data_IF_929722346543
#
_entry.id   IF_929722346543
#
_cell.length_a   1.000
_cell.length_b   1.000
_cell.length_c   1.000
_cell.angle_alpha   90.00
_cell.angle_beta   90.00
_cell.angle_gamma   90.00
#
_symmetry.space_group_name_H-M   'P 1'
#
loop_
_entity.id
_entity.type
_entity.pdbx_description
1 polymer ?
#
# COMPACT_ATOMS: atom_id res chain seq x y z
N UNK A 1 22.49 9.52 13.00
CA UNK A 1 21.98 8.44 13.04
C UNK A 1 21.07 8.33 11.74
N UNK A 2 21.67 6.77 10.96
CA UNK A 2 20.79 6.09 9.87
C UNK A 2 19.18 5.94 10.67
N UNK A 3 18.61 6.75 10.00
CA UNK A 3 17.32 6.29 10.09
C UNK A 3 16.71 4.65 9.70
N UNK A 4 16.38 4.13 10.87
CA UNK A 4 15.77 2.60 10.61
C UNK A 4 14.55 2.51 10.51
N UNK A 5 14.39 2.35 9.19
CA UNK A 5 12.96 2.03 8.56
C UNK A 5 12.65 1.32 8.93
N UNK A 6 11.82 0.41 9.36
CA UNK A 6 10.83 -0.86 9.26
C UNK A 6 9.35 -0.91 8.39
N UNK A 7 10.01 -1.07 6.52
CA UNK A 7 9.14 -1.32 6.01
C UNK A 7 7.57 -2.40 6.06
N UNK A 8 6.83 -2.44 6.02
CA UNK A 8 5.77 -2.90 5.92
C UNK A 8 4.86 -2.70 4.90
N UNK A 9 3.64 -4.05 4.06
CA UNK A 9 2.84 -3.73 3.46
C UNK A 9 1.22 -3.92 4.09
N UNK A 10 0.64 -2.95 3.13
CA UNK A 10 -0.74 -3.01 3.62
C UNK A 10 -1.46 -3.53 2.23
N UNK A 11 -2.25 -4.44 2.49
CA UNK A 11 -3.25 -4.99 1.14
C UNK A 11 -4.72 -4.72 1.39
N UNK A 12 -5.17 -3.78 1.08
CA UNK A 12 -6.95 -3.69 0.62
C UNK A 12 -7.23 -4.37 -0.46
N UNK A 13 -8.48 -4.71 0.03
CA UNK A 13 -8.93 -5.99 -1.21
C UNK A 13 -10.24 -4.71 -1.31
N UNK A 14 -10.06 -4.10 -2.80
CA UNK A 14 -11.58 -3.41 -3.20
C UNK A 14 -12.41 -4.00 -3.93
N UNK A 15 -13.92 -3.63 -3.82
CA UNK A 15 -15.06 -3.77 -5.01
C UNK A 15 -15.63 -2.41 -5.01
N UNK A 16 -15.21 -1.71 -6.49
CA UNK A 16 -15.70 -0.92 -7.16
C UNK A 16 -14.59 0.31 -6.34
N UNK A 17 -14.94 1.29 -5.10
CA UNK A 17 -14.69 2.16 -4.39
C UNK A 17 -14.46 1.82 -3.06
N UNK A 18 -15.00 0.84 -2.52
CA UNK A 18 -14.99 0.12 -1.08
C UNK A 18 -14.19 -0.84 -0.76
N UNK A 19 -13.40 -0.63 0.44
CA UNK A 19 -12.57 -1.26 0.87
C UNK A 19 -13.57 -2.37 1.40
N UNK A 20 -13.00 -3.50 1.43
CA UNK A 20 -14.38 -4.60 1.87
C UNK A 20 -13.24 -5.46 2.57
N UNK A 21 -12.17 -5.87 2.64
CA UNK A 21 -10.96 -6.11 3.16
C UNK A 21 -9.93 -5.87 3.31
N UNK A 22 -9.16 -5.61 4.37
CA UNK A 22 -7.10 -5.74 4.54
C UNK A 22 -6.65 -5.99 5.28
N UNK A 23 -5.70 -6.06 5.14
CA UNK A 23 -4.68 -7.24 5.48
C UNK A 23 -2.96 -6.20 5.81
N UNK A 24 -2.28 -6.71 6.64
CA UNK A 24 -0.86 -6.48 6.81
C UNK A 24 -0.08 -7.17 7.15
N UNK A 25 1.22 -6.91 6.39
CA UNK A 25 2.11 -7.61 6.46
C UNK A 25 2.73 -7.42 8.67
N UNK A 26 3.94 -7.77 8.41
CA UNK A 26 4.91 -7.55 9.91
C UNK A 26 5.97 -6.75 9.21
N UNK A 27 5.94 -6.11 9.83
CA UNK A 27 7.25 -5.19 9.63
C UNK A 27 8.29 -5.32 9.67
N UNK A 28 9.67 -5.42 8.69
CA UNK A 28 11.39 -5.77 8.83
C UNK A 28 11.80 -4.75 9.14
N UNK A 29 12.63 -4.58 10.31
CA UNK A 29 13.34 -3.51 10.48
C UNK A 29 14.20 -3.44 10.02
N UNK A 30 15.20 -2.42 9.92
CA UNK A 30 16.32 -1.63 9.40
C UNK A 30 16.65 -2.13 8.12
N UNK A 31 15.66 -2.40 6.99
CA UNK A 31 15.68 -2.77 5.71
C UNK A 31 15.09 -1.59 4.96
N UNK A 32 15.47 -0.99 3.63
CA UNK A 32 14.38 -0.99 2.58
C UNK A 32 14.24 -1.21 1.35
N UNK A 33 14.68 -2.58 1.74
CA UNK A 33 14.79 -3.94 0.56
C UNK A 33 13.99 -5.04 1.34
N UNK A 34 12.42 -4.22 1.93
CA UNK A 34 12.27 -6.46 2.81
C UNK A 34 12.04 -7.54 1.84
N UNK A 35 12.39 -8.45 2.77
CA UNK A 35 11.99 -9.98 2.26
C UNK A 35 10.41 -9.98 2.96
N UNK A 36 9.50 -10.32 2.83
CA UNK A 36 7.95 -10.48 3.80
C UNK A 36 7.81 -11.76 3.83
N UNK A 37 7.84 -12.82 2.12
CA UNK A 37 7.57 -13.85 2.62
C UNK A 37 6.35 -14.38 3.51
N UNK A 38 5.36 -13.62 3.12
CA UNK A 38 3.98 -14.04 4.05
C UNK A 38 2.40 -13.94 3.04
N UNK A 39 2.30 -14.90 3.06
CA UNK A 39 0.85 -14.97 2.11
C UNK A 39 -0.51 -14.47 3.21
N UNK A 40 -1.01 -13.57 2.81
CA UNK A 40 -1.99 -12.42 2.72
C UNK A 40 -3.07 -13.38 2.03
N UNK A 41 -4.47 -14.10 2.87
CA UNK A 41 -5.45 -14.55 2.63
C UNK A 41 -6.67 -13.94 2.25
N UNK A 42 -7.35 -13.70 1.31
CA UNK A 42 -8.92 -12.93 0.93
C UNK A 42 -9.50 -14.41 0.67
N UNK A 43 -10.90 -14.70 1.47
CA UNK A 43 -11.80 -15.49 1.00
C UNK A 43 -12.71 -15.11 0.04
N UNK A 44 -12.96 -13.81 -0.58
CA UNK A 44 -13.91 -13.20 -1.00
C UNK A 44 -13.04 -13.82 -3.06
N UNK A 45 -14.57 -13.83 -3.88
CA UNK A 45 -13.76 -14.10 -4.90
C UNK A 45 -13.55 -13.10 -5.60
N UNK A 46 -11.77 -13.25 -6.53
CA UNK A 46 -11.39 -12.09 -7.27
C UNK A 46 -12.26 -11.28 -8.05
N UNK A 47 -13.43 -11.99 -8.78
CA UNK A 47 -13.76 -11.12 -9.99
C UNK A 47 -14.64 -9.72 -9.38
N UNK A 48 -14.50 -8.51 -10.17
CA UNK A 48 -14.89 -7.11 -9.86
C UNK A 48 -14.13 -6.84 -8.52
N UNK A 49 -13.14 -7.05 -8.46
CA UNK A 49 -12.35 -6.76 -7.19
C UNK A 49 -10.41 -6.29 -7.55
N UNK A 50 -10.11 -5.33 -6.71
CA UNK A 50 -9.03 -4.63 -7.11
C UNK A 50 -7.97 -4.95 -5.71
N UNK A 51 -6.99 -5.20 -5.87
CA UNK A 51 -6.00 -5.14 -5.01
C UNK A 51 -5.28 -3.75 -4.97
N UNK A 52 -5.31 -3.20 -3.81
CA UNK A 52 -4.58 -1.99 -3.18
C UNK A 52 -3.42 -2.26 -2.33
N UNK A 53 -2.46 -2.30 -2.99
CA UNK A 53 -0.96 -2.67 -2.05
C UNK A 53 0.10 -1.34 -2.49
N UNK A 54 -0.63 -1.16 -0.59
CA UNK A 54 0.83 0.47 0.34
C UNK A 54 1.77 -0.39 1.29
N UNK A 55 3.10 0.33 0.73
CA UNK A 55 4.08 0.11 1.21
C UNK A 55 4.38 1.20 2.03
N UNK A 56 4.26 1.14 3.26
CA UNK A 56 4.76 1.43 4.39
C UNK A 56 5.62 1.47 5.17
N UNK A 57 6.44 2.33 5.41
CA UNK A 57 7.68 2.64 6.87
C UNK A 57 7.04 3.42 8.50
N UNK A 58 7.34 2.59 9.08
CA UNK A 58 7.57 3.53 10.54
C UNK A 58 9.30 3.99 10.97
N UNK A 59 9.29 5.04 10.97
CA UNK A 59 10.65 6.03 11.17
C UNK A 59 11.10 6.23 13.12
N UNK A 60 11.05 5.28 14.07
CA UNK A 60 11.07 5.37 15.39
C UNK A 60 10.77 6.07 15.93
N UNK A 61 10.82 6.93 17.22
CA UNK A 61 9.81 7.53 17.81
C UNK A 61 9.49 8.56 17.71
N UNK A 62 9.85 9.09 17.07
CA UNK A 62 9.70 10.55 16.57
C UNK A 62 8.72 10.62 15.16
N UNK A 63 8.65 9.77 14.69
CA UNK A 63 7.95 10.18 13.03
C UNK A 63 6.84 9.34 12.94
N UNK A 64 6.21 10.05 11.85
CA UNK A 64 5.07 9.69 11.68
C UNK A 64 4.81 8.50 10.38
N UNK A 65 4.01 7.80 10.66
CA UNK A 65 3.60 6.45 9.36
C UNK A 65 4.05 7.21 8.28
N UNK A 66 5.39 6.60 7.42
CA UNK A 66 5.60 7.32 6.06
C UNK A 66 5.19 6.57 5.17
N UNK A 67 4.56 6.86 3.85
CA UNK A 67 3.71 6.26 2.81
C UNK A 67 5.40 6.19 2.13
N UNK A 68 5.17 5.07 1.36
CA UNK A 68 6.52 4.77 0.68
C UNK A 68 6.28 4.83 -0.87
N UNK A 69 5.12 4.55 -1.24
CA UNK A 69 4.23 3.80 -2.23
C UNK A 69 2.95 3.07 -2.94
N UNK A 70 2.57 3.22 -3.02
CA UNK A 70 1.08 2.07 -3.83
C UNK A 70 1.12 1.69 -5.28
N UNK A 71 0.99 0.70 -5.49
CA UNK A 71 0.15 -0.23 -6.46
C UNK A 71 -1.39 -0.54 -6.36
N UNK A 72 -1.72 -0.38 -7.83
CA UNK A 72 -2.98 -1.17 -7.63
C UNK A 72 -3.15 -1.94 -8.94
N UNK A 73 -3.67 -3.25 -8.46
CA UNK A 73 -3.87 -4.35 -9.12
C UNK A 73 -5.59 -4.72 -9.58
N UNK A 74 -6.11 -4.90 -10.92
CA UNK A 74 -7.24 -5.17 -11.04
C UNK A 74 -7.05 -7.14 -11.20
N UNK A 75 -8.09 -7.51 -10.33
CA UNK A 75 -7.73 -8.92 -10.37
C UNK A 75 -8.28 -9.60 -11.49
N UNK A 76 -9.61 -8.77 -11.94
CA UNK A 76 -9.74 -9.14 -13.52
C UNK A 76 -9.00 -9.23 -14.84
N UNK A 77 -7.68 -8.38 -14.90
CA UNK A 77 -6.32 -8.21 -15.64
C UNK A 77 -5.93 -9.67 -15.56
N UNK A 78 -5.64 -10.35 -14.62
CA UNK A 78 -4.95 -11.17 -14.32
C UNK A 78 -5.71 -12.54 -14.54
N UNK A 79 -4.62 -13.57 -15.06
CA UNK A 79 -4.91 -15.08 -15.52
C UNK A 79 -5.10 -15.77 -14.20
N UNK A 80 -5.99 -15.42 -13.42
CA UNK A 80 -5.80 -16.32 -12.28
C UNK A 80 -6.47 -17.96 -12.22
N UNK A 81 -5.54 -19.14 -12.58
CA UNK A 81 -5.43 -20.39 -12.92
C UNK A 81 -5.07 -20.85 -11.85
N UNK A 82 -4.68 -22.29 -12.14
CA UNK A 82 -4.44 -23.27 -10.95
C UNK A 82 -2.71 -23.04 -10.48
N UNK A 83 -2.19 -22.25 -11.31
CA UNK A 83 -0.89 -21.79 -11.00
C UNK A 83 -0.23 -20.47 -10.43
N UNK A 84 0.55 -20.53 -9.48
CA UNK A 84 0.45 -18.73 -8.83
C UNK A 84 0.91 -17.86 -10.25
N UNK A 85 0.55 -16.45 -9.42
CA UNK A 85 1.13 -15.86 -10.79
C UNK A 85 2.37 -15.02 -10.24
N UNK A 86 3.49 -14.78 -10.65
CA UNK A 86 4.67 -14.05 -9.66
C UNK A 86 4.49 -12.96 -10.90
N UNK A 87 5.10 -11.65 -10.71
CA UNK A 87 5.20 -10.24 -10.97
C UNK A 87 5.98 -9.37 -10.26
N UNK A 88 6.97 -8.48 -10.80
CA UNK A 88 7.25 -7.21 -10.46
C UNK A 88 6.09 -6.32 -10.73
N UNK A 89 6.23 -4.93 -9.58
CA UNK A 89 4.55 -3.96 -9.80
C UNK A 89 5.47 -2.44 -8.94
N UNK A 90 5.53 -2.20 -10.50
CA UNK A 90 5.96 -0.60 -9.87
C UNK A 90 5.24 -0.06 -8.76
N UNK A 91 5.79 0.64 -7.65
CA UNK A 91 5.32 1.62 -6.57
C UNK A 91 5.06 2.99 -7.38
N UNK A 92 3.92 3.82 -7.31
CA UNK A 92 3.64 5.12 -7.59
C UNK A 92 3.25 6.08 -6.34
N UNK A 93 3.51 7.07 -6.91
CA UNK A 93 2.90 8.13 -5.52
C UNK A 93 1.99 7.89 -5.10
N UNK A 94 1.33 8.92 -4.32
CA UNK A 94 -0.65 9.05 -4.00
C UNK A 94 -1.20 9.77 -4.85
N UNK A 95 -0.80 10.68 -5.40
CA UNK A 95 -0.87 11.81 -6.41
C UNK A 95 -1.37 10.77 -7.91
N UNK A 96 -0.16 10.19 -8.10
CA UNK A 96 -0.77 9.66 -9.18
C UNK A 96 -1.68 8.76 -9.24
N UNK A 97 -2.93 8.42 -8.10
CA UNK A 97 -3.99 7.83 -8.35
C UNK A 97 -5.30 8.60 -8.25
N UNK A 98 -4.68 9.83 -8.72
CA UNK A 98 -6.07 10.94 -8.46
C UNK A 98 -6.81 10.81 -9.98
N UNK A 99 -7.69 10.07 -10.31
CA UNK A 99 -8.39 9.29 -11.86
C UNK A 99 -9.27 8.75 -10.85
N UNK A 100 -8.68 7.90 -9.55
CA UNK A 100 -9.63 6.45 -9.08
C UNK A 100 -10.09 7.04 -7.94
N UNK A 101 -10.75 7.69 -7.74
CA UNK A 101 -11.13 8.07 -6.08
C UNK A 101 -11.58 7.06 -4.61
N UNK A 102 -12.11 7.54 -3.71
CA UNK A 102 -11.91 8.52 -2.65
C UNK A 102 -10.23 9.01 -2.52
N UNK A 103 -10.18 10.22 -2.67
CA UNK A 103 -9.10 10.82 -1.98
C UNK A 103 -9.19 10.68 -0.36
N UNK A 104 -8.46 9.69 -0.02
CA UNK A 104 -8.79 9.90 2.18
C UNK A 104 -8.58 11.12 2.15
N UNK A 105 -9.24 11.97 2.79
CA UNK A 105 -8.87 13.19 3.30
C UNK A 105 -8.08 13.64 4.88
N UNK A 106 -7.25 13.02 4.88
CA UNK A 106 -6.41 13.66 5.46
C UNK A 106 -4.56 14.68 5.20
N UNK A 107 -4.77 15.21 4.48
CA UNK A 107 -4.08 16.27 3.74
C UNK A 107 -4.23 17.52 4.43
N UNK A 108 -4.60 17.83 5.47
CA UNK A 108 -4.25 18.98 5.97
C UNK A 108 -3.63 18.94 7.95
N UNK A 109 -2.38 19.07 7.54
CA UNK A 109 -1.19 19.61 8.07
C UNK A 109 0.18 19.70 7.13
N UNK A 110 -0.02 20.83 6.67
CA UNK A 110 1.45 21.60 6.56
C UNK A 110 1.43 22.35 5.32
N UNK A 111 0.42 23.48 5.70
CA UNK A 111 1.16 24.97 4.99
C UNK A 111 0.45 26.07 6.25
N UNK A 112 1.18 26.33 7.19
CA UNK A 112 1.02 27.37 7.98
C UNK A 112 2.54 28.19 8.21
N UNK A 113 2.58 29.21 7.81
CA UNK A 113 3.81 29.86 8.47
C UNK A 113 4.98 29.89 7.06
N UNK A 114 4.39 31.15 6.04
CA UNK A 114 5.52 32.05 6.00
C UNK A 114 4.52 33.28 5.41
N UNK A 115 4.47 34.16 6.35
CA UNK A 115 4.28 35.50 5.73
C UNK A 115 5.11 36.93 6.76
N UNK A 116 6.54 37.13 5.84
CA UNK A 116 7.04 38.47 5.65
C UNK A 116 6.40 39.33 5.48
#
# INVERSE_FOLDING_TARGET
LKLISAPYVKVYLLEGKQCIAKAKTRAVRRTTAPIFQQHIVFSETPRKKMLQITVMADYGRMERKSFMGIAQIRLDDLELGSEPMVGWYKLYHSSSLAGTGPVRKDSDTSLTEIKQ
#
